data_IF_190808867177
#
_entry.id   IF_190808867177
#
_cell.length_a   1.000
_cell.length_b   1.000
_cell.length_c   1.000
_cell.angle_alpha   90.00
_cell.angle_beta   90.00
_cell.angle_gamma   90.00
#
_symmetry.space_group_name_H-M   'P 1'
#
loop_
_entity.id
_entity.type
_entity.pdbx_description
1 polymer ?
#
# COMPACT_ATOMS: atom_id res chain seq x y z
N UNK A 1 30.64 11.76 5.59
CA UNK A 1 30.36 12.78 6.94
C UNK A 1 29.50 13.79 6.40
N UNK A 2 27.97 13.50 7.03
CA UNK A 2 26.98 14.06 5.77
C UNK A 2 25.71 13.05 6.09
N UNK A 3 25.37 12.56 7.22
CA UNK A 3 23.74 11.54 6.85
C UNK A 3 23.32 12.75 8.90
N UNK A 4 23.32 13.92 8.93
CA UNK A 4 22.62 14.11 9.87
C UNK A 4 21.23 15.19 9.76
N UNK A 5 20.95 15.84 8.38
CA UNK A 5 19.74 16.97 8.55
C UNK A 5 18.57 15.78 7.45
N UNK A 6 18.69 15.31 7.37
CA UNK A 6 17.26 14.66 6.65
C UNK A 6 16.22 14.26 8.39
N UNK A 7 16.61 14.14 9.49
CA UNK A 7 16.07 13.71 10.44
C UNK A 7 15.31 14.80 11.53
N UNK A 8 15.70 15.97 10.90
CA UNK A 8 14.35 17.39 11.69
C UNK A 8 13.53 17.79 10.65
N UNK A 9 13.83 16.93 9.62
CA UNK A 9 12.36 17.67 8.69
C UNK A 9 10.91 16.70 9.32
N UNK A 10 9.97 17.89 9.30
CA UNK A 10 8.40 17.42 9.77
C UNK A 10 7.65 17.76 8.69
N UNK A 11 7.45 16.87 8.31
CA UNK A 11 5.85 16.74 7.12
C UNK A 11 4.89 16.74 7.94
N UNK A 12 4.19 17.56 6.97
CA UNK A 12 2.40 18.50 7.64
C UNK A 12 1.61 17.55 7.59
N UNK A 13 1.74 16.34 6.41
CA UNK A 13 0.68 15.19 6.37
C UNK A 13 1.25 13.74 6.41
N UNK A 14 0.48 13.39 7.41
CA UNK A 14 0.98 12.00 7.10
C UNK A 14 -0.26 11.57 6.77
N UNK A 15 0.05 10.47 6.05
CA UNK A 15 0.16 9.45 4.91
C UNK A 15 0.08 7.96 5.42
N UNK A 16 -0.69 7.09 5.42
CA UNK A 16 -0.26 5.72 5.60
C UNK A 16 -0.76 4.79 4.25
N UNK A 17 -0.02 3.63 4.36
CA UNK A 17 -0.76 3.01 3.13
C UNK A 17 -0.54 1.66 3.66
N UNK A 18 -1.44 0.70 3.16
CA UNK A 18 -1.28 -0.78 3.75
C UNK A 18 -0.61 -1.37 1.91
N UNK A 19 0.29 -2.08 2.62
CA UNK A 19 0.85 -3.19 1.72
C UNK A 19 -0.07 -4.50 1.95
N UNK A 20 -1.40 -4.86 1.35
CA UNK A 20 -2.21 -6.14 1.66
C UNK A 20 -1.35 -7.39 0.87
N UNK A 21 -0.88 -7.88 1.85
CA UNK A 21 -0.35 -9.26 1.18
C UNK A 21 -1.54 -10.46 0.86
N UNK A 22 -1.12 -11.56 -0.46
CA UNK A 22 -2.26 -12.78 -0.29
C UNK A 22 -1.68 -14.06 0.61
N UNK A 23 -0.63 -13.75 1.55
CA UNK A 23 -0.31 -14.58 2.19
C UNK A 23 0.49 -14.44 3.65
N UNK A 24 0.46 -13.90 5.13
CA UNK A 24 1.35 -13.63 5.90
C UNK A 24 2.41 -14.48 5.76
N UNK A 25 2.60 -15.77 5.60
CA UNK A 25 4.44 -16.42 5.97
C UNK A 25 4.86 -16.53 4.43
N UNK A 26 4.33 -16.81 3.37
CA UNK A 26 4.73 -16.89 2.19
C UNK A 26 4.05 -15.72 0.92
N UNK A 27 3.98 -14.22 1.16
CA UNK A 27 3.68 -13.61 0.61
C UNK A 27 4.41 -13.64 -1.12
N UNK A 28 3.48 -14.00 -2.11
CA UNK A 28 3.84 -13.60 -3.78
C UNK A 28 2.71 -12.34 -4.30
N UNK A 29 2.48 -11.90 -4.10
CA UNK A 29 1.02 -10.86 -4.55
C UNK A 29 0.92 -10.11 -3.73
N UNK A 30 0.18 -8.88 -3.59
CA UNK A 30 -0.36 -7.44 -2.78
C UNK A 30 -1.31 -6.76 -4.20
N UNK A 31 -2.34 -6.31 -3.25
CA UNK A 31 -2.83 -5.31 -3.81
C UNK A 31 -2.40 -3.86 -4.72
N UNK A 32 -2.60 -3.92 -5.64
CA UNK A 32 -1.94 -2.77 -6.58
C UNK A 32 -3.70 -2.06 -6.79
N UNK A 33 -3.85 -0.45 -6.72
CA UNK A 33 -5.01 -0.02 -6.59
C UNK A 33 -5.02 1.26 -7.52
N UNK A 34 -5.82 1.12 -9.15
CA UNK A 34 -5.85 2.35 -10.21
C UNK A 34 -6.57 3.33 -9.60
N UNK A 35 -5.89 4.76 -9.33
CA UNK A 35 -6.61 5.97 -9.68
C UNK A 35 -7.34 6.48 -10.50
N UNK A 36 -8.91 7.02 -9.85
CA UNK A 36 -9.91 7.39 -10.55
C UNK A 36 -9.75 8.61 -10.83
N UNK A 37 -9.13 9.52 -9.77
CA UNK A 37 -8.79 10.82 -10.01
C UNK A 37 -7.32 11.57 -8.95
N UNK A 38 -7.14 12.87 -9.24
CA UNK A 38 -7.04 14.01 -9.99
C UNK A 38 -6.94 13.38 -11.53
N UNK A 39 -7.14 14.04 -12.48
CA UNK A 39 -7.04 13.46 -13.40
C UNK A 39 -5.92 13.39 -14.05
N UNK A 40 -4.60 14.16 -13.52
CA UNK A 40 -3.52 14.00 -13.65
C UNK A 40 -2.85 12.71 -12.96
N UNK A 41 -3.44 11.85 -12.28
CA UNK A 41 -2.91 10.71 -12.00
C UNK A 41 -4.02 9.73 -12.14
N UNK A 42 -5.18 9.97 -13.17
CA UNK A 42 -5.59 8.92 -13.56
C UNK A 42 -4.94 7.69 -14.02
N UNK A 43 -5.66 6.84 -13.92
CA UNK A 43 -5.21 5.11 -14.66
C UNK A 43 -3.55 4.50 -13.77
N UNK A 44 -2.82 5.73 -13.00
CA UNK A 44 -1.56 5.43 -12.16
C UNK A 44 -2.06 4.63 -10.82
N UNK A 45 -1.04 3.33 -10.56
CA UNK A 45 -1.55 2.86 -9.93
C UNK A 45 -0.63 2.81 -8.15
N UNK A 46 -0.89 2.55 -7.36
CA UNK A 46 -0.46 3.04 -5.78
C UNK A 46 -0.90 1.79 -5.24
N UNK A 47 -0.83 1.67 -3.56
CA UNK A 47 -0.67 1.17 -2.35
C UNK A 47 -2.07 1.87 -2.11
N UNK A 48 -3.34 0.88 -1.56
CA UNK A 48 -4.47 1.64 -1.11
C UNK A 48 -4.08 2.30 0.25
N UNK A 49 -4.69 3.37 0.24
CA UNK A 49 -4.40 4.10 1.63
C UNK A 49 -4.58 5.22 1.89
N UNK A 50 -4.60 6.27 2.75
CA UNK A 50 -4.95 7.60 2.81
C UNK A 50 -4.10 8.76 3.90
N UNK A 51 -5.21 9.93 3.95
CA UNK A 51 -4.35 10.56 5.12
C UNK A 51 -4.81 10.28 6.81
N UNK A 52 -4.11 10.18 7.59
CA UNK A 52 -3.99 10.22 8.78
C UNK A 52 -4.92 11.20 9.35
N UNK A 53 -6.25 10.71 10.02
CA UNK A 53 -7.15 12.09 10.83
C UNK A 53 -6.48 12.49 12.25
N UNK A 54 -6.49 13.70 12.33
CA UNK A 54 -6.55 14.29 13.64
C UNK A 54 -6.86 13.29 15.10
N UNK A 55 -6.48 12.98 15.40
CA UNK A 55 -6.67 12.39 16.85
C UNK A 55 -6.80 10.57 16.51
N UNK A 56 -6.54 10.30 15.66
CA UNK A 56 -6.20 8.78 14.79
C UNK A 56 -4.64 8.46 15.46
N UNK A 57 -4.56 6.67 15.23
CA UNK A 57 -3.37 6.48 15.37
C UNK A 57 -3.02 5.95 14.33
N UNK A 58 -1.66 5.80 13.63
CA UNK A 58 -1.45 5.28 12.35
C UNK A 58 -2.32 3.71 11.48
N UNK A 59 -2.12 3.25 13.12
CA UNK A 59 -2.99 1.94 12.73
C UNK A 59 -4.45 1.97 12.82
N UNK A 60 -4.91 3.11 13.15
CA UNK A 60 -6.43 3.43 13.55
C UNK A 60 -6.72 3.79 12.02
N UNK A 61 -6.00 4.54 11.26
CA UNK A 61 -6.27 4.98 9.96
C UNK A 61 -5.97 3.94 9.08
N UNK A 62 -4.76 3.21 9.03
CA UNK A 62 -5.14 2.27 8.04
C UNK A 62 -6.28 1.41 8.21
N UNK A 63 -6.53 0.90 9.11
CA UNK A 63 -7.97 -0.07 9.45
C UNK A 63 -9.32 0.57 8.57
N UNK A 64 -9.35 2.09 8.99
CA UNK A 64 -10.40 3.20 8.64
C UNK A 64 -10.42 2.91 7.12
N UNK A 65 -8.85 3.68 6.75
CA UNK A 65 -8.76 3.53 4.87
C UNK A 65 -9.13 2.24 4.15
N UNK A 66 -8.62 1.15 4.46
CA UNK A 66 -9.47 -0.13 4.25
C UNK A 66 -10.78 -0.14 4.01
N UNK A 67 -11.24 0.18 5.32
CA UNK A 67 -12.57 -0.25 5.11
C UNK A 67 -13.57 0.59 4.26
N UNK A 68 -12.95 1.86 4.30
CA UNK A 68 -13.44 3.04 3.31
C UNK A 68 -13.42 3.01 1.64
N UNK A 69 -12.03 2.20 1.09
CA UNK A 69 -11.65 2.41 0.27
C UNK A 69 -12.38 0.48 -0.70
N UNK A 70 -12.03 -0.37 0.39
CA UNK A 70 -11.66 -1.57 0.00
C UNK A 70 -13.06 -2.32 0.31
N UNK A 71 -13.66 -1.94 1.56
CA UNK A 71 -15.04 -2.60 2.39
C UNK A 71 -14.24 -4.04 2.95
N UNK A 72 -13.05 -3.91 3.15
CA UNK A 72 -11.99 -5.03 4.31
C UNK A 72 -11.82 -4.59 5.43
N UNK A 73 -11.71 -5.61 6.49
CA UNK A 73 -10.85 -5.96 7.37
C UNK A 73 -9.62 -6.10 7.28
N UNK A 74 -8.68 -5.49 8.30
CA UNK A 74 -7.38 -6.25 8.09
C UNK A 74 -6.88 -6.13 9.48
N UNK A 75 -5.57 -7.25 9.07
CA UNK A 75 -4.90 -7.80 10.10
C UNK A 75 -3.72 -7.12 10.30
N UNK A 76 -2.73 -6.36 10.45
CA UNK A 76 -1.63 -5.90 10.73
C UNK A 76 -0.53 -6.66 10.97
N UNK A 77 0.29 -6.78 10.30
CA UNK A 77 1.96 -7.31 10.43
C UNK A 77 2.76 -7.16 11.19
N UNK A 78 3.74 -5.64 10.23
CA UNK A 78 4.82 -4.76 10.75
C UNK A 78 4.86 -3.63 9.30
N UNK A 79 5.41 -2.97 10.16
CA UNK A 79 5.65 -1.75 9.65
C UNK A 79 6.68 -2.18 8.48
N UNK A 80 6.69 -1.41 6.79
CA UNK A 80 8.16 -1.31 6.15
C UNK A 80 8.59 -0.21 6.14
N UNK A 81 10.03 0.01 7.33
CA UNK A 81 10.49 1.13 7.67
C UNK A 81 10.78 2.34 6.30
N UNK A 82 10.73 3.55 6.33
CA UNK A 82 11.32 4.26 5.41
C UNK A 82 12.36 4.97 5.73
N UNK A 83 13.65 5.96 4.98
CA UNK A 83 14.10 6.28 5.74
C UNK A 83 13.80 7.64 6.21
N UNK A 84 12.94 8.37 6.92
CA UNK A 84 12.35 8.76 8.05
C UNK A 84 11.43 8.81 8.93
N UNK A 85 11.64 9.19 10.07
CA UNK A 85 10.91 8.59 11.04
C UNK A 85 9.02 8.73 10.97
N UNK A 86 8.75 9.69 9.92
CA UNK A 86 7.69 9.70 9.24
C UNK A 86 7.24 8.73 7.77
N UNK A 87 8.28 7.83 7.26
CA UNK A 87 8.09 6.69 6.54
C UNK A 87 8.92 7.47 5.15
N UNK A 88 8.02 7.87 4.30
CA UNK A 88 8.60 7.34 2.48
C UNK A 88 8.10 8.79 2.32
N UNK A 89 8.96 9.81 2.03
CA UNK A 89 8.56 10.75 1.68
C UNK A 89 8.20 10.88 0.25
N UNK A 90 6.65 11.63 0.32
CA UNK A 90 5.95 11.50 -0.87
C UNK A 90 6.21 12.83 -2.00
N UNK A 91 6.66 13.96 -0.86
CA UNK A 91 6.45 15.31 -1.59
C UNK A 91 7.26 15.86 -0.40
N UNK A 92 7.47 17.73 -0.62
CA UNK A 92 8.00 18.27 0.32
C UNK A 92 7.02 18.43 1.99
N UNK A 93 6.00 18.37 1.66
CA UNK A 93 5.08 18.35 2.81
C UNK A 93 4.09 16.67 3.28
N UNK A 94 4.56 16.10 2.52
CA UNK A 94 3.85 14.37 3.02
C UNK A 94 4.66 13.65 3.07
N UNK A 95 4.61 12.38 3.95
CA UNK A 95 5.21 11.52 3.97
C UNK A 95 4.64 10.49 4.41
N UNK A 96 4.33 9.14 3.72
CA UNK A 96 3.38 8.33 4.29
C UNK A 96 4.60 7.03 5.15
N UNK A 97 3.78 6.60 5.86
CA UNK A 97 3.81 4.92 6.59
C UNK A 97 3.42 4.24 6.12
N UNK A 98 4.07 2.92 6.29
CA UNK A 98 3.91 2.14 5.60
C UNK A 98 3.67 0.43 6.20
N UNK A 99 2.43 -0.16 5.63
CA UNK A 99 2.27 -1.79 6.67
C UNK A 99 2.11 -2.85 6.10
N UNK A 100 2.91 -4.06 6.40
CA UNK A 100 2.18 -5.32 5.51
C UNK A 100 1.05 -5.64 6.18
N UNK A 101 0.17 -6.07 5.71
CA UNK A 101 -1.25 -6.62 6.16
C UNK A 101 -1.80 -7.84 5.64
N UNK A 102 -2.72 -8.23 6.17
CA UNK A 102 -3.51 -9.52 5.35
C UNK A 102 -4.94 -9.05 5.17
N UNK A 103 -6.07 -9.31 4.78
CA UNK A 103 -7.42 -9.39 5.17
C UNK A 103 -7.89 -10.42 5.52
N UNK A 104 -8.51 -10.29 6.50
CA UNK A 104 -9.02 -10.82 7.34
C UNK A 104 -10.93 -10.70 7.24
N UNK A 105 -11.93 -12.15 7.42
CA UNK A 105 -12.59 -12.14 7.26
C UNK A 105 -13.28 -13.79 8.23
N UNK A 106 -14.17 -14.33 7.68
CA UNK A 106 -14.78 -15.25 8.13
C UNK A 106 -14.41 -16.31 7.02
N UNK A 107 -13.80 -17.65 6.98
CA UNK A 107 -13.06 -18.34 6.06
C UNK A 107 -13.76 -18.46 4.87
N UNK A 108 -15.28 -18.46 5.03
CA UNK A 108 -16.21 -18.27 3.41
C UNK A 108 -16.36 -16.89 3.06
N UNK A 109 -15.88 -16.06 3.85
CA UNK A 109 -15.75 -15.17 3.45
C UNK A 109 -14.33 -14.16 1.85
N UNK A 110 -13.46 -14.94 2.98
CA UNK A 110 -12.07 -15.02 2.41
C UNK A 110 -12.15 -15.57 1.09
N UNK A 111 -12.41 -16.39 0.33
CA UNK A 111 -12.77 -16.94 -0.76
C UNK A 111 -12.83 -15.75 -1.87
N UNK A 112 -14.65 -15.24 -1.11
CA UNK A 112 -15.23 -14.56 -1.90
C UNK A 112 -14.69 -13.28 -2.05
N UNK A 113 -13.88 -13.01 -1.22
CA UNK A 113 -13.61 -11.65 -0.89
C UNK A 113 -11.92 -11.32 -1.82
N UNK A 114 -11.22 -12.71 -1.49
CA UNK A 114 -9.95 -12.30 -2.69
C UNK A 114 -10.64 -12.54 -4.13
N UNK A 115 -11.64 -13.30 -4.55
CA UNK A 115 -12.08 -13.58 -5.69
C UNK A 115 -12.45 -11.82 -6.04
N UNK A 116 -13.22 -11.33 -5.03
CA UNK A 116 -14.23 -9.93 -5.63
C UNK A 116 -13.10 -8.73 -5.52
N UNK A 117 -11.87 -9.13 -5.39
CA UNK A 117 -10.73 -8.16 -5.36
C UNK A 117 -9.73 -8.31 -6.22
N UNK A 118 -9.82 -10.19 -6.74
CA UNK A 118 -9.65 -10.22 -8.21
C UNK A 118 -10.06 -10.30 -9.19
N UNK A 119 -11.51 -10.09 -9.27
CA UNK A 119 -12.33 -10.07 -10.43
C UNK A 119 -12.66 -8.67 -10.63
N UNK A 120 -12.40 -7.33 -10.36
CA UNK A 120 -12.08 -6.09 -11.40
C UNK A 120 -13.45 -5.69 -10.40
N UNK A 121 -14.37 -6.04 -9.98
CA UNK A 121 -15.42 -5.65 -8.79
C UNK A 121 -14.42 -3.97 -8.24
N UNK A 122 -15.39 -3.28 -8.79
CA UNK A 122 -15.30 -1.80 -8.11
C UNK A 122 -14.97 -1.65 -7.10
N UNK A 123 -14.68 -1.13 -6.55
CA UNK A 123 -14.94 -0.76 -4.81
C UNK A 123 -16.13 0.05 -4.46
N UNK A 124 -17.32 -0.09 -3.69
CA UNK A 124 -17.98 1.19 -3.25
C UNK A 124 -17.19 2.50 -3.07
N UNK A 125 -16.75 3.18 -3.80
CA UNK A 125 -16.44 4.23 -3.23
C UNK A 125 -15.33 4.93 -4.38
N UNK A 126 -15.74 5.64 -5.12
CA UNK A 126 -15.09 6.12 -6.46
C UNK A 126 -13.91 6.40 -6.86
N UNK A 127 -13.04 6.58 -5.73
CA UNK A 127 -11.31 6.97 -5.85
C UNK A 127 -10.30 6.02 -6.69
N UNK A 128 -10.88 4.43 -6.84
CA UNK A 128 -10.51 3.47 -7.49
C UNK A 128 -11.11 3.06 -8.73
N UNK A 129 -10.17 2.77 -10.33
CA UNK A 129 -10.82 2.24 -11.38
C UNK A 129 -11.06 0.48 -11.13
N UNK A 130 -10.08 0.17 -10.89
CA UNK A 130 -9.41 -1.08 -10.32
C UNK A 130 -8.46 -1.48 -9.62
N UNK A 131 -8.81 -2.60 -8.82
CA UNK A 131 -8.10 -2.93 -7.95
C UNK A 131 -7.09 -4.41 -8.59
N UNK A 132 -6.06 -4.79 -8.35
CA UNK A 132 -5.13 -6.10 -8.78
C UNK A 132 -4.48 -6.86 -7.92
N UNK A 133 -4.62 -7.61 -7.85
CA UNK A 133 -3.25 -8.56 -7.52
C UNK A 133 -1.82 -8.48 -8.50
N UNK A 134 -0.83 -7.92 -7.37
CA UNK A 134 0.10 -8.51 -8.51
C UNK A 134 1.23 -8.96 -7.82
N UNK A 135 2.49 -9.51 -8.50
CA UNK A 135 3.61 -9.97 -8.03
C UNK A 135 4.83 -9.53 -7.71
N UNK A 136 4.56 -9.19 -6.01
CA UNK A 136 6.09 -8.72 -5.57
C UNK A 136 6.74 -9.59 -4.45
N UNK A 137 6.85 -11.00 -4.93
CA UNK A 137 7.29 -11.74 -3.90
C UNK A 137 8.90 -11.53 -3.58
N UNK A 138 9.43 -11.98 -2.76
CA UNK A 138 11.06 -11.76 -2.96
C UNK A 138 12.13 -12.42 -4.13
N UNK A 139 11.64 -13.18 -4.23
CA UNK A 139 12.15 -14.02 -5.57
C UNK A 139 12.06 -13.24 -7.10
N UNK A 140 13.07 -12.96 -7.12
CA UNK A 140 13.49 -12.95 -8.61
C UNK A 140 12.76 -13.47 -9.45
N UNK A 141 11.50 -13.35 -10.14
CA UNK A 141 10.86 -14.03 -11.26
C UNK A 141 11.63 -13.48 -12.74
N UNK A 142 11.81 -14.87 -13.40
CA UNK A 142 12.58 -14.58 -14.80
C UNK A 142 11.46 -13.97 -15.18
N UNK A 143 11.68 -12.51 -15.53
CA UNK A 143 10.76 -11.55 -16.94
C UNK A 143 10.48 -10.43 -15.75
N UNK A 144 9.42 -9.46 -16.34
CA UNK A 144 9.23 -8.15 -15.31
C UNK A 144 8.45 -8.94 -14.79
N UNK A 145 8.87 -8.50 -13.37
CA UNK A 145 7.53 -8.69 -12.35
C UNK A 145 6.43 -7.78 -12.48
N UNK A 146 4.87 -7.95 -12.28
CA UNK A 146 3.80 -7.40 -12.83
C UNK A 146 3.57 -6.28 -12.02
N UNK A 147 4.08 -6.22 -10.98
CA UNK A 147 4.26 -4.92 -10.25
C UNK A 147 5.24 -3.96 -10.44
N UNK A 148 6.19 -4.13 -12.10
CA UNK A 148 7.58 -3.45 -12.12
C UNK A 148 6.33 -3.12 -13.40
N UNK A 149 5.43 -3.60 -14.54
CA UNK A 149 4.99 -3.88 -15.37
C UNK A 149 3.70 -2.42 -15.31
N UNK A 150 3.25 -2.04 -14.27
CA UNK A 150 2.52 -1.02 -13.98
C UNK A 150 2.94 0.41 -13.91
N UNK A 151 2.05 1.05 -14.49
CA UNK A 151 2.75 2.42 -14.22
C UNK A 151 2.10 3.02 -12.77
N UNK A 152 3.09 2.56 -12.37
CA UNK A 152 2.80 3.43 -10.62
C UNK A 152 2.96 4.82 -10.58
N UNK A 153 2.57 5.58 -9.39
CA UNK A 153 3.02 6.70 -9.17
C UNK A 153 4.19 6.85 -8.33
N UNK A 154 4.92 7.72 -9.20
CA UNK A 154 6.47 7.22 -9.50
C UNK A 154 6.92 7.72 -7.88
N UNK A 155 6.48 8.37 -6.51
CA UNK A 155 6.48 8.09 -5.27
C UNK A 155 6.19 7.03 -4.77
N UNK A 156 5.60 5.79 -5.08
CA UNK A 156 5.55 4.49 -4.46
C UNK A 156 6.55 3.71 -5.26
N UNK A 157 7.41 3.73 -6.31
CA UNK A 157 8.11 2.95 -6.68
C UNK A 157 9.33 2.89 -5.74
N UNK A 158 9.87 3.81 -4.65
CA UNK A 158 11.08 3.09 -4.01
C UNK A 158 10.26 2.57 -2.65
N UNK A 159 9.06 2.71 -2.68
CA UNK A 159 8.24 2.00 -1.33
C UNK A 159 7.97 0.57 -1.81
N UNK A 160 7.65 -0.09 -2.62
CA UNK A 160 7.64 -1.34 -3.72
C UNK A 160 9.12 -1.57 -3.51
N UNK A 161 9.62 -1.07 -3.51
CA UNK A 161 11.74 -1.44 -3.68
C UNK A 161 11.79 -1.90 -1.97
N UNK A 162 11.34 -0.87 -1.31
CA UNK A 162 11.35 -1.39 0.50
C UNK A 162 10.40 -2.55 0.60
N UNK A 163 9.29 -2.70 0.15
CA UNK A 163 7.96 -3.57 0.11
C UNK A 163 9.39 -5.16 -0.08
N UNK A 164 9.60 -5.64 -0.70
CA UNK A 164 10.66 -6.14 -1.57
C UNK A 164 11.45 -6.92 -0.67
N UNK A 165 12.37 -5.73 -0.16
CA UNK A 165 13.56 -6.13 0.35
C UNK A 165 13.09 -6.88 2.01
N UNK A 166 12.21 -5.69 2.68
CA UNK A 166 11.11 -6.39 3.43
C UNK A 166 10.57 -7.94 3.85
N UNK A 167 10.24 -8.09 2.76
CA UNK A 167 9.99 -9.56 2.63
C UNK A 167 10.81 -10.63 2.40
N UNK A 168 12.13 -10.40 1.62
CA UNK A 168 13.25 -10.91 1.84
C UNK A 168 14.11 -11.29 2.70
N UNK A 169 13.40 -10.84 3.94
CA UNK A 169 13.93 -10.90 5.38
C UNK A 169 15.38 -10.16 5.23
#
# INVERSE_FOLDING_TARGET
>A
MSLRHDDERTFRTQVVAAALLDDPHRPQRLIAAQRAYPESLRGLWELPGGKQEPGETVQEALHRECREELGVRIRLLEEVPGPHRQGWPLSESAAMRVWTAVVVGAAEQQEADADALGTGRQPEGADHLELRWVRIGPEPIEGLQEAEALPWIPADLPILNGIRRHLAG
#
